data_IF_645586664927
#
_entry.id   IF_645586664927
#
_cell.length_a   1.000
_cell.length_b   1.000
_cell.length_c   1.000
_cell.angle_alpha   90.00
_cell.angle_beta   90.00
_cell.angle_gamma   90.00
#
_symmetry.space_group_name_H-M   'P 1'
#
loop_
_entity.id
_entity.type
_entity.pdbx_description
1 polymer ?
#
# COMPACT_ATOMS: atom_id res chain seq x y z
N UNK A 1 -11.47 5.04 -21.71
CA UNK A 1 -10.77 3.70 -21.33
C UNK A 1 -11.51 3.09 -20.48
N UNK A 2 -12.59 1.91 -20.32
CA UNK A 2 -13.14 1.07 -19.60
C UNK A 2 -11.90 0.34 -19.19
N UNK A 3 -11.76 0.79 -17.67
CA UNK A 3 -11.01 0.19 -17.10
C UNK A 3 -11.53 -1.28 -16.19
N UNK A 4 -12.43 -1.28 -16.63
CA UNK A 4 -13.19 -2.86 -16.06
C UNK A 4 -12.92 -3.85 -16.74
N UNK A 5 -12.84 -3.79 -18.06
CA UNK A 5 -12.44 -4.71 -19.51
C UNK A 5 -10.85 -5.39 -18.86
N UNK A 6 -9.76 -5.09 -17.60
CA UNK A 6 -8.72 -4.98 -17.21
C UNK A 6 -8.99 -5.43 -15.46
N UNK A 7 -10.08 -5.58 -14.85
CA UNK A 7 -10.25 -6.22 -13.69
C UNK A 7 -10.15 -5.32 -12.78
N UNK A 8 -10.35 -3.83 -12.81
CA UNK A 8 -10.17 -2.69 -12.63
C UNK A 8 -11.84 -2.53 -11.73
N UNK A 9 -11.37 -2.01 -10.56
CA UNK A 9 -13.11 -1.91 -9.67
C UNK A 9 -13.58 -0.35 -10.80
N UNK A 10 -14.78 -0.78 -10.58
CA UNK A 10 -15.74 -0.14 -11.70
C UNK A 10 -16.00 1.82 -11.00
N UNK A 11 -15.28 1.98 -9.71
CA UNK A 11 -15.36 3.45 -9.46
C UNK A 11 -14.00 3.70 -9.19
N UNK A 12 -13.12 2.94 -9.84
CA UNK A 12 -11.64 3.40 -9.69
C UNK A 12 -10.85 4.20 -10.56
N UNK A 13 -10.18 5.03 -10.47
CA UNK A 13 -9.43 6.04 -11.43
C UNK A 13 -7.79 6.08 -11.03
N UNK A 14 -6.89 6.18 -11.91
CA UNK A 14 -5.78 6.30 -11.54
C UNK A 14 -5.44 8.03 -11.22
N UNK A 15 -6.17 8.83 -12.15
CA UNK A 15 -6.71 10.09 -11.55
C UNK A 15 -6.38 10.51 -9.96
N UNK A 16 -7.68 9.63 -9.89
CA UNK A 16 -8.42 10.31 -8.04
C UNK A 16 -7.84 9.14 -7.18
N UNK A 17 -7.13 8.25 -7.41
CA UNK A 17 -6.98 7.36 -6.44
C UNK A 17 -6.32 7.75 -5.21
N UNK A 18 -6.48 6.96 -4.37
CA UNK A 18 -6.06 6.75 -2.86
C UNK A 18 -4.38 6.39 -3.09
N UNK A 19 -4.12 7.50 -2.54
CA UNK A 19 -2.48 7.36 -2.17
C UNK A 19 -1.87 7.86 -1.50
N UNK A 20 -1.23 7.59 -0.33
CA UNK A 20 -0.34 8.15 0.49
C UNK A 20 1.01 7.91 0.80
N UNK A 21 1.53 8.62 0.78
CA UNK A 21 3.31 8.71 0.57
C UNK A 21 3.27 8.96 1.87
N UNK A 22 4.60 8.53 2.97
CA UNK A 22 5.02 9.51 3.94
C UNK A 22 6.66 9.06 3.98
N UNK A 23 7.58 10.45 3.68
CA UNK A 23 8.86 10.15 4.01
C UNK A 23 9.04 9.80 5.72
N UNK A 24 10.25 9.02 5.50
CA UNK A 24 10.55 8.47 6.85
C UNK A 24 12.19 8.52 6.70
N UNK A 25 13.27 9.27 6.77
CA UNK A 25 14.60 9.31 6.79
C UNK A 25 14.92 9.07 5.09
N UNK A 26 15.37 7.79 4.59
CA UNK A 26 15.10 7.49 3.55
C UNK A 26 14.65 6.74 2.91
N UNK A 27 13.39 6.04 3.63
CA UNK A 27 12.52 5.39 3.13
C UNK A 27 11.09 6.27 2.94
N UNK A 28 10.23 5.82 2.02
CA UNK A 28 9.17 6.16 1.43
C UNK A 28 8.05 4.99 2.20
N UNK A 29 7.14 5.40 3.05
CA UNK A 29 6.04 4.27 2.87
C UNK A 29 4.87 4.81 2.09
N UNK A 30 4.47 3.58 0.96
CA UNK A 30 3.49 3.97 0.43
C UNK A 30 2.38 3.14 0.47
N UNK A 31 0.81 3.83 0.76
CA UNK A 31 -0.27 2.91 0.49
C UNK A 31 -1.02 3.41 -0.39
N UNK A 32 -1.36 2.86 -1.50
CA UNK A 32 -2.51 2.87 -2.75
C UNK A 32 -3.68 2.06 -3.13
N UNK A 33 -4.35 2.87 -3.78
CA UNK A 33 -5.16 1.48 -3.82
C UNK A 33 -4.68 1.22 -5.32
N UNK A 34 -4.98 -0.32 -5.43
CA UNK A 34 -4.27 -0.60 -6.41
C UNK A 34 -5.51 -0.82 -7.46
N UNK A 35 -7.19 -0.97 -7.14
CA UNK A 35 -8.02 -1.01 -8.17
C UNK A 35 -8.57 -2.49 -8.52
N UNK A 36 -7.66 -3.12 -8.16
CA UNK A 36 -7.66 -4.54 -9.21
C UNK A 36 -7.62 -5.30 -7.52
N UNK A 37 -9.09 -6.46 -7.32
CA UNK A 37 -8.84 -7.57 -5.79
C UNK A 37 -7.36 -8.77 -6.44
N UNK A 38 -6.60 -8.18 -5.31
CA UNK A 38 -5.20 -8.92 -4.89
C UNK A 38 -5.62 -10.34 -4.06
N UNK A 39 -7.12 -10.59 -3.82
CA UNK A 39 -7.61 -11.32 -3.20
C UNK A 39 -7.25 -13.21 -3.62
N UNK A 40 -6.84 -14.04 -3.78
CA UNK A 40 -6.81 -15.36 -4.92
C UNK A 40 -7.34 -15.86 -3.78
N UNK A 41 -8.43 -15.78 -2.77
CA UNK A 41 -9.28 -17.08 -2.65
C UNK A 41 -10.86 -16.41 -2.57
N UNK A 42 -11.67 -16.78 -3.19
CA UNK A 42 -12.63 -16.38 -3.85
C UNK A 42 -13.66 -15.84 -2.58
N UNK A 43 -13.53 -16.58 -1.83
CA UNK A 43 -14.58 -16.64 -0.28
C UNK A 43 -14.33 -15.25 0.58
N UNK A 44 -13.29 -14.97 0.20
CA UNK A 44 -12.73 -13.85 1.37
C UNK A 44 -12.63 -12.37 0.71
N UNK A 45 -13.11 -11.60 1.37
CA UNK A 45 -13.11 -9.82 0.94
C UNK A 45 -11.98 -9.63 0.41
N UNK A 46 -11.99 -9.15 -1.01
CA UNK A 46 -11.18 -8.22 -1.84
C UNK A 46 -10.45 -7.48 -1.34
N UNK A 47 -9.28 -7.58 -1.49
CA UNK A 47 -7.91 -7.02 -1.36
C UNK A 47 -7.57 -5.99 -2.63
N UNK A 48 -7.71 -4.28 -1.97
CA UNK A 48 -8.00 -3.35 -2.93
C UNK A 48 -6.44 -2.14 -2.78
N UNK A 49 -5.88 -2.67 -1.58
CA UNK A 49 -5.22 -1.55 -1.45
C UNK A 49 -3.93 -1.94 -0.39
N UNK A 50 -2.80 -2.04 -0.72
CA UNK A 50 -1.38 -2.21 -0.36
C UNK A 50 -0.46 -0.98 0.09
N UNK A 51 -0.03 -1.48 1.03
CA UNK A 51 1.38 -0.79 1.33
C UNK A 51 2.62 -1.70 1.40
N UNK A 52 3.26 -0.78 1.18
CA UNK A 52 5.07 -1.18 0.84
C UNK A 52 6.05 0.06 1.05
N UNK A 53 7.14 -0.51 1.34
CA UNK A 53 8.23 0.50 2.06
C UNK A 53 9.28 0.14 0.84
N UNK A 54 9.48 1.41 0.09
CA UNK A 54 10.70 1.83 -0.89
C UNK A 54 11.59 2.68 -0.30
N UNK A 55 12.78 2.53 -1.01
CA UNK A 55 14.39 3.69 -0.89
C UNK A 55 14.42 3.46 -1.71
N UNK A 56 15.75 4.36 -2.21
CA UNK A 56 16.74 4.83 -3.46
C UNK A 56 17.81 3.48 -3.43
N UNK A 57 18.32 3.66 -2.09
CA UNK A 57 19.28 2.78 -1.63
C UNK A 57 19.13 1.00 -2.71
N UNK A 58 20.00 0.49 -2.74
CA UNK A 58 20.31 -0.79 -2.99
C UNK A 58 19.70 -1.74 -1.85
N UNK A 59 20.17 -1.65 -0.55
CA UNK A 59 19.92 -2.43 0.03
C UNK A 59 18.48 -1.86 1.17
N UNK A 60 17.62 -2.35 0.52
CA UNK A 60 16.41 -1.97 1.56
C UNK A 60 15.99 -2.98 2.61
N UNK A 61 15.94 -2.88 3.63
CA UNK A 61 15.79 -3.84 5.22
C UNK A 61 14.12 -4.08 4.88
N UNK A 62 13.35 -3.33 4.32
CA UNK A 62 12.09 -3.50 4.11
C UNK A 62 11.49 -3.88 2.81
N UNK A 63 12.13 -4.15 2.29
CA UNK A 63 11.92 -4.66 0.70
C UNK A 63 10.87 -5.73 1.21
N UNK A 64 10.50 -6.80 1.58
CA UNK A 64 9.46 -7.58 1.89
C UNK A 64 8.48 -6.95 2.68
N UNK A 65 8.64 -5.92 3.38
CA UNK A 65 7.32 -5.35 3.94
C UNK A 65 5.95 -5.04 2.67
N UNK A 66 4.97 -5.92 3.29
CA UNK A 66 3.61 -5.62 2.49
C UNK A 66 2.60 -6.24 3.16
N UNK A 67 1.70 -5.71 3.09
CA UNK A 67 0.16 -5.32 3.70
C UNK A 67 -0.73 -5.06 2.51
N UNK A 68 -1.82 -5.58 2.96
CA UNK A 68 -3.34 -5.40 1.98
C UNK A 68 -4.02 -5.27 2.62
N UNK A 69 -5.14 -4.36 2.32
CA UNK A 69 -6.29 -3.70 2.64
C UNK A 69 -7.75 -4.37 1.81
N UNK A 70 -8.87 -4.40 2.51
CA UNK A 70 -10.00 -4.16 1.96
C UNK A 70 -11.04 -2.83 1.58
N UNK A 71 -10.75 -2.00 2.53
CA UNK A 71 -11.22 -0.76 2.74
C UNK A 71 -10.12 0.42 2.99
N UNK A 72 -10.12 1.94 2.21
CA UNK A 72 -9.59 2.65 2.90
C UNK A 72 -9.22 2.99 4.49
N UNK A 73 -10.30 2.93 5.20
CA UNK A 73 -10.20 3.02 6.28
C UNK A 73 -8.88 2.17 6.95
N UNK A 74 -8.76 0.84 6.62
CA UNK A 74 -7.84 0.13 6.93
C UNK A 74 -6.64 -0.04 6.13
N UNK A 75 -6.39 0.65 5.05
CA UNK A 75 -5.05 1.31 4.32
C UNK A 75 -4.56 2.58 4.67
N UNK A 76 -5.45 3.63 5.66
CA UNK A 76 -5.37 4.43 6.26
C UNK A 76 -4.35 3.83 7.54
N UNK A 77 -5.38 3.16 8.28
CA UNK A 77 -4.38 2.93 9.61
C UNK A 77 -3.08 1.64 9.50
N UNK A 78 -3.29 0.93 8.71
CA UNK A 78 -1.95 0.09 8.46
C UNK A 78 -0.88 1.01 7.82
N UNK A 79 -1.15 2.47 6.90
CA UNK A 79 -0.10 3.33 6.73
C UNK A 79 0.21 3.66 8.14
N UNK A 80 -0.69 3.92 8.75
CA UNK A 80 0.34 4.69 10.26
C UNK A 80 0.88 3.68 10.48
N UNK A 81 0.73 2.24 10.80
CA UNK A 81 1.64 1.44 11.30
C UNK A 81 2.82 0.97 10.91
N UNK A 82 2.73 1.16 9.48
CA UNK A 82 3.70 0.84 8.67
C UNK A 82 4.95 2.16 9.16
N UNK A 83 4.84 3.78 9.28
CA UNK A 83 5.47 4.87 9.43
C UNK A 83 6.12 4.71 10.64
N UNK A 84 4.52 4.12 11.99
CA UNK A 84 5.55 3.62 13.11
C UNK A 84 6.80 2.98 13.14
N UNK A 85 6.48 1.76 12.24
CA UNK A 85 7.42 0.63 12.07
C UNK A 85 8.66 0.98 11.52
N UNK A 86 8.72 1.60 10.29
CA UNK A 86 10.09 2.27 10.03
C UNK A 86 10.26 2.93 11.15
N UNK A 87 9.92 3.81 11.31
CA UNK A 87 10.43 4.45 12.70
C UNK A 87 11.61 4.15 13.64
N UNK A 88 10.77 3.48 14.33
CA UNK A 88 10.73 2.35 15.53
C UNK A 88 12.66 1.55 14.73
N UNK A 89 12.78 1.52 13.49
CA UNK A 89 13.76 0.61 13.56
C UNK A 89 14.91 1.79 13.00
N UNK A 90 14.58 2.62 12.45
CA UNK A 90 15.93 3.74 12.37
C UNK A 90 15.96 4.63 13.55
N UNK A 91 15.10 4.59 14.05
CA UNK A 91 15.70 6.08 15.28
C UNK A 91 15.72 5.09 16.88
N UNK A 92 16.46 3.58 16.61
CA UNK A 92 16.81 3.07 17.93
C UNK A 92 18.18 2.70 17.93
N UNK A 93 18.41 3.88 17.00
CA UNK A 93 20.23 3.21 16.94
C UNK A 93 21.06 3.74 18.04
#
# INVERSE_FOLDING_TARGET
MDLEKFGFRKDFSFENRFDLKTQVGRYVVSTVDLGINHQFLPDLPPLYYETMIFTENEDNPFEYYQERYTTEKQARKGHKRAVKFVKEKIGNK
#
